data_IF_628609226822
#
_entry.id   IF_628609226822
#
_cell.length_a   1.000
_cell.length_b   1.000
_cell.length_c   1.000
_cell.angle_alpha   90.00
_cell.angle_beta   90.00
_cell.angle_gamma   90.00
#
_symmetry.space_group_name_H-M   'P 1'
#
loop_
_entity.id
_entity.type
_entity.pdbx_description
1 polymer ?
#
# COMPACT_ATOMS: atom_id res chain seq x y z
N UNK A 1 10.92 -8.51 -8.45
CA UNK A 1 9.64 -9.24 -8.56
C UNK A 1 8.57 -8.62 -8.33
N UNK A 2 7.04 -9.16 -8.95
CA UNK A 2 6.21 -8.39 -9.05
C UNK A 2 5.25 -9.18 -8.48
N UNK A 3 5.36 -10.41 -7.66
CA UNK A 3 4.29 -11.33 -7.46
C UNK A 3 3.55 -10.63 -6.43
N UNK A 4 3.74 -9.49 -5.25
CA UNK A 4 2.68 -8.87 -4.47
C UNK A 4 2.01 -8.29 -5.39
N UNK A 5 2.15 -7.21 -6.31
CA UNK A 5 1.67 -6.67 -6.98
C UNK A 5 0.48 -7.44 -8.07
N UNK A 6 0.71 -8.41 -8.69
CA UNK A 6 -0.45 -9.15 -9.08
C UNK A 6 -1.08 -10.14 -8.40
N UNK A 7 -0.47 -10.60 -6.77
CA UNK A 7 -1.16 -11.22 -5.66
C UNK A 7 -2.64 -10.13 -5.51
N UNK A 8 -2.25 -8.78 -5.23
CA UNK A 8 -2.82 -7.79 -4.34
C UNK A 8 -4.25 -7.74 -5.91
N UNK A 9 -3.77 -7.45 -7.27
CA UNK A 9 -4.18 -7.13 -8.32
C UNK A 9 -5.18 -8.48 -7.97
N UNK A 10 -5.12 -9.31 -8.42
CA UNK A 10 -6.08 -10.84 -8.49
C UNK A 10 -7.23 -10.98 -7.39
N UNK A 11 -6.40 -10.96 -5.95
CA UNK A 11 -7.13 -10.70 -4.97
C UNK A 11 -8.44 -9.96 -4.63
N UNK A 12 -8.45 -8.56 -4.84
CA UNK A 12 -9.16 -7.50 -4.94
C UNK A 12 -10.01 -7.30 -6.11
N UNK A 13 -9.34 -7.96 -7.07
CA UNK A 13 -10.59 -8.12 -8.19
C UNK A 13 -9.60 -6.50 -9.08
N UNK A 14 -9.38 -6.34 -8.77
CA UNK A 14 -8.67 -4.42 -9.40
C UNK A 14 -8.72 -4.33 -10.83
N UNK A 15 -9.94 -3.32 -11.04
CA UNK A 15 -9.84 -2.92 -12.44
C UNK A 15 -8.24 -2.58 -13.59
N UNK A 16 -8.43 -2.53 -14.41
CA UNK A 16 -7.48 -2.59 -15.15
C UNK A 16 -6.59 -1.38 -14.69
N UNK A 17 -6.77 0.04 -14.71
CA UNK A 17 -6.14 1.51 -14.32
C UNK A 17 -5.99 1.56 -12.60
N UNK A 18 -6.54 -0.01 -11.98
CA UNK A 18 -6.12 0.52 -10.18
C UNK A 18 -4.90 -0.43 -9.88
N UNK A 19 -3.97 0.12 -9.12
CA UNK A 19 -3.13 -0.63 -8.39
C UNK A 19 -2.80 -0.16 -7.00
N UNK A 20 -3.52 -1.27 -5.90
CA UNK A 20 -2.96 -0.72 -4.51
C UNK A 20 -1.84 -1.07 -4.14
N UNK A 21 -0.47 -1.69 -4.92
CA UNK A 21 1.21 -1.74 -4.47
C UNK A 21 1.43 -1.38 -6.15
N UNK A 22 2.29 -1.07 -5.82
CA UNK A 22 3.71 -0.80 -7.10
C UNK A 22 5.08 -1.38 -6.80
N UNK A 23 5.58 -1.86 -7.17
CA UNK A 23 6.74 -2.56 -6.79
C UNK A 23 8.20 -1.59 -8.27
N UNK A 24 8.62 -0.78 -7.29
CA UNK A 24 9.74 0.17 -7.92
C UNK A 24 11.13 -0.48 -7.76
N UNK A 25 11.92 -0.41 -8.70
CA UNK A 25 13.64 -0.40 -8.49
C UNK A 25 14.12 0.59 -8.44
N UNK A 26 14.89 0.15 -7.06
CA UNK A 26 15.79 1.33 -6.76
C UNK A 26 17.45 1.13 -6.33
N UNK A 27 18.26 1.83 -6.54
CA UNK A 27 19.91 1.62 -6.76
C UNK A 27 19.70 1.39 -5.11
N UNK A 28 19.26 2.12 -3.92
CA UNK A 28 19.51 1.99 -2.64
C UNK A 28 18.60 2.40 -1.96
N UNK A 29 18.08 1.26 -1.08
CA UNK A 29 17.11 1.40 -0.28
C UNK A 29 17.02 2.59 0.95
N UNK A 30 16.21 3.17 0.98
CA UNK A 30 16.37 4.31 1.62
C UNK A 30 16.38 5.68 0.46
N UNK A 31 16.34 5.80 -0.30
CA UNK A 31 16.34 6.93 -1.25
C UNK A 31 15.07 6.46 -2.25
N UNK A 32 13.99 7.27 -1.44
CA UNK A 32 12.10 7.10 -2.30
C UNK A 32 11.95 8.37 -3.04
N UNK A 33 13.38 8.59 -3.68
CA UNK A 33 13.17 9.83 -4.90
C UNK A 33 12.57 9.30 -6.04
N UNK A 34 11.34 9.34 -6.32
CA UNK A 34 10.97 9.05 -7.37
C UNK A 34 11.74 9.04 -9.22
N UNK A 35 12.47 10.31 -9.11
CA UNK A 35 13.56 10.97 -9.93
C UNK A 35 14.77 9.62 -10.04
N UNK A 36 14.60 8.59 -9.11
CA UNK A 36 15.74 7.47 -8.90
C UNK A 36 15.27 6.05 -9.46
N UNK A 37 13.90 6.07 -9.25
CA UNK A 37 13.35 5.22 -9.94
C UNK A 37 13.91 4.43 -11.23
N UNK A 38 14.46 2.96 -11.03
CA UNK A 38 15.10 2.14 -12.02
C UNK A 38 16.05 2.40 -12.37
N UNK A 39 16.60 3.02 -11.61
CA UNK A 39 18.33 3.34 -11.73
C UNK A 39 19.12 2.33 -10.50
N UNK A 40 20.32 1.91 -10.80
CA UNK A 40 21.40 1.22 -10.41
C UNK A 40 22.16 1.92 -9.28
N UNK A 41 22.33 2.01 -8.23
CA UNK A 41 23.37 2.68 -7.48
C UNK A 41 25.04 1.72 -7.58
N UNK A 42 25.60 2.31 -7.21
CA UNK A 42 27.23 2.27 -7.78
C UNK A 42 27.54 2.17 -8.63
N UNK A 43 29.13 1.63 -8.81
CA UNK A 43 30.01 1.44 -10.20
C UNK A 43 30.41 0.00 -10.48
N UNK A 44 30.22 -0.46 -11.39
CA UNK A 44 30.79 -2.00 -12.21
C UNK A 44 32.50 -2.34 -11.03
N UNK A 45 32.78 -3.03 -10.51
CA UNK A 45 31.41 -4.65 -10.74
C UNK A 45 30.74 -4.28 -9.48
N UNK A 46 30.12 -3.21 -8.95
CA UNK A 46 29.43 -2.92 -7.53
C UNK A 46 28.39 -2.39 -7.47
N UNK A 47 27.61 -2.97 -8.85
CA UNK A 47 26.43 -2.61 -8.79
C UNK A 47 25.05 -2.76 -7.95
N UNK A 48 24.10 -2.07 -7.56
CA UNK A 48 23.12 -2.42 -6.51
C UNK A 48 21.71 -1.84 -6.96
N UNK A 49 20.70 -2.82 -7.05
CA UNK A 49 19.85 -3.09 -7.26
C UNK A 49 18.31 -3.39 -6.63
N UNK A 50 17.61 -2.45 -6.14
CA UNK A 50 16.72 -3.25 -4.97
C UNK A 50 15.41 -3.52 -5.74
N UNK A 51 14.34 -3.98 -5.28
CA UNK A 51 12.71 -4.35 -5.46
C UNK A 51 11.84 -3.49 -4.00
N UNK A 52 11.48 -2.64 -3.96
CA UNK A 52 10.69 -2.19 -3.40
C UNK A 52 9.31 -1.76 -3.54
N UNK A 53 8.50 -2.55 -2.90
CA UNK A 53 7.13 -2.47 -2.70
C UNK A 53 6.55 -1.25 -2.27
N UNK A 54 5.67 -0.30 -2.95
CA UNK A 54 5.09 0.58 -2.13
C UNK A 54 3.88 0.87 -2.24
N UNK A 55 3.16 0.97 -1.42
CA UNK A 55 1.42 0.93 -1.12
C UNK A 55 1.06 1.83 -0.03
N UNK A 56 -0.45 1.88 0.23
CA UNK A 56 -0.67 2.84 1.33
C UNK A 56 0.24 2.53 2.24
N UNK A 57 0.59 3.26 3.31
CA UNK A 57 1.51 3.89 3.89
C UNK A 57 0.65 3.54 5.73
N UNK A 58 -0.50 3.34 5.45
CA UNK A 58 -1.46 3.26 6.51
C UNK A 58 -1.00 4.50 8.14
N UNK A 59 -0.66 5.76 7.67
CA UNK A 59 0.32 6.26 8.55
C UNK A 59 -0.96 6.51 9.99
N UNK A 60 0.19 6.93 11.20
CA UNK A 60 -0.48 7.16 12.09
C UNK A 60 -1.32 8.74 12.35
N UNK A 61 -0.52 9.46 11.75
CA UNK A 61 -0.96 10.92 11.18
C UNK A 61 -1.30 10.98 9.98
N UNK A 62 -2.82 10.21 9.57
CA UNK A 62 -2.95 10.54 8.20
C UNK A 62 -3.57 11.80 7.07
N UNK A 63 -3.05 12.54 6.53
CA UNK A 63 -3.30 14.01 5.93
C UNK A 63 -4.42 13.62 4.89
N UNK A 64 -4.56 12.49 4.14
CA UNK A 64 -5.63 12.53 3.75
C UNK A 64 -7.01 12.33 4.41
N UNK A 65 -7.00 11.76 5.66
CA UNK A 65 -7.79 11.53 6.85
C UNK A 65 -8.47 13.15 6.71
N UNK A 66 -7.76 13.73 6.98
CA UNK A 66 -7.37 15.59 6.94
C UNK A 66 -7.69 16.26 6.11
N UNK A 67 -7.67 15.98 5.10
CA UNK A 67 -8.09 16.71 4.08
C UNK A 67 -9.92 16.29 3.25
N UNK A 68 -10.24 15.06 4.04
CA UNK A 68 -11.24 14.77 3.25
C UNK A 68 -12.52 15.28 3.78
N UNK A 69 -13.26 16.18 2.77
CA UNK A 69 -14.07 16.84 2.85
C UNK A 69 -15.13 16.47 3.59
N UNK A 70 -16.26 15.13 3.24
CA UNK A 70 -16.82 13.93 3.07
C UNK A 70 -16.51 13.28 4.33
N UNK A 71 -15.90 13.27 4.98
CA UNK A 71 -14.82 11.88 5.55
C UNK A 71 -15.39 10.84 5.55
N UNK A 72 -14.97 10.56 4.08
CA UNK A 72 -15.04 9.26 3.29
C UNK A 72 -13.64 8.68 4.10
N UNK A 73 -12.26 9.09 3.98
CA UNK A 73 -11.13 8.61 4.13
C UNK A 73 -11.21 8.66 5.39
N UNK A 74 -10.96 7.48 5.70
CA UNK A 74 -11.46 7.11 7.60
C UNK A 74 -9.76 6.65 8.01
N UNK A 75 -9.40 6.26 9.47
CA UNK A 75 -9.04 5.58 9.95
C UNK A 75 -9.49 4.84 10.98
N UNK A 76 -9.80 3.68 10.92
CA UNK A 76 -9.75 2.87 12.07
C UNK A 76 -9.57 2.65 13.52
N UNK A 77 -10.45 2.78 14.68
CA UNK A 77 -9.22 3.14 15.48
C UNK A 77 -9.16 2.06 16.57
N UNK A 78 -9.25 0.47 16.05
CA UNK A 78 -8.67 -0.48 16.39
C UNK A 78 -8.12 -0.88 15.83
N UNK A 79 -7.71 -0.81 15.06
CA UNK A 79 -6.42 -1.52 13.69
C UNK A 79 -5.36 -0.41 13.09
N UNK A 80 -5.88 1.40 13.45
CA UNK A 80 -5.33 1.80 12.29
C UNK A 80 -5.31 1.84 11.00
N UNK A 81 -5.90 1.20 10.97
CA UNK A 81 -6.02 0.70 9.13
C UNK A 81 -6.84 1.93 8.22
N UNK A 82 -5.92 2.74 7.62
CA UNK A 82 -7.01 3.56 6.57
C UNK A 82 -7.55 3.55 5.83
N UNK A 83 -8.98 3.57 5.55
CA UNK A 83 -9.61 3.42 4.22
C UNK A 83 -10.34 4.50 3.41
N UNK A 84 -11.24 4.00 3.16
CA UNK A 84 -12.00 5.06 2.00
C UNK A 84 -13.57 4.50 1.69
N UNK A 85 -14.76 4.80 2.36
CA UNK A 85 -16.23 5.01 2.19
C UNK A 85 -16.26 4.99 0.77
N UNK A 86 -16.57 4.60 -0.08
CA UNK A 86 -16.87 4.57 -1.29
C UNK A 86 -18.57 4.97 -1.11
N UNK A 87 -19.63 4.90 -0.29
CA UNK A 87 -20.18 5.46 -0.32
C UNK A 87 -20.74 7.32 -0.12
N UNK A 88 -19.51 7.37 0.47
CA UNK A 88 -19.44 9.04 1.06
C UNK A 88 -18.34 9.15 0.06
N UNK A 89 -18.02 8.99 -0.38
CA UNK A 89 -16.57 9.04 -1.57
C UNK A 89 -17.11 10.07 -2.93
N UNK A 90 -16.81 11.44 -2.94
CA UNK A 90 -17.69 11.95 -4.24
C UNK A 90 -16.24 12.62 -4.97
N UNK A 91 -15.14 12.00 -5.16
CA UNK A 91 -13.87 11.52 -6.24
C UNK A 91 -13.56 13.10 -6.13
N UNK A 92 -13.25 13.64 -5.34
CA UNK A 92 -12.91 15.13 -5.20
C UNK A 92 -11.42 15.89 -5.33
N UNK A 93 -10.42 14.41 -5.34
CA UNK A 93 -8.81 14.13 -5.40
C UNK A 93 -8.22 14.89 -4.52
N UNK A 94 -8.84 15.84 -3.31
CA UNK A 94 -8.01 15.82 -2.17
C UNK A 94 -7.34 15.27 -1.60
N UNK A 95 -7.59 14.22 -1.00
CA UNK A 95 -7.03 12.71 -0.88
C UNK A 95 -5.75 12.74 -1.04
N UNK A 96 -5.81 12.44 -2.82
CA UNK A 96 -4.50 12.64 -3.62
C UNK A 96 -3.64 13.54 -3.16
N UNK A 97 -4.04 14.28 -3.18
CA UNK A 97 -3.05 16.15 -3.52
C UNK A 97 -2.46 15.82 -1.99
N UNK A 98 -3.18 15.57 -0.87
CA UNK A 98 -2.91 15.52 0.45
C UNK A 98 -1.77 14.32 0.85
N UNK A 99 -1.67 13.32 -0.22
CA UNK A 99 -0.99 12.15 -0.06
C UNK A 99 0.45 12.68 -0.43
N UNK A 100 1.65 12.48 0.85
CA UNK A 100 3.13 12.70 0.19
C UNK A 100 3.68 11.21 0.02
N UNK A 101 2.84 10.52 -0.70
CA UNK A 101 3.46 9.08 -1.34
C UNK A 101 2.66 9.12 -2.43
N UNK A 102 3.82 9.42 -3.77
CA UNK A 102 2.90 9.22 -4.99
C UNK A 102 2.74 8.04 -5.68
N UNK A 103 1.46 7.87 -6.27
CA UNK A 103 0.89 6.59 -6.94
C UNK A 103 0.09 5.80 -5.65
N UNK A 104 0.11 6.00 -4.70
CA UNK A 104 -0.23 5.14 -3.41
C UNK A 104 -2.00 5.03 -3.82
N UNK A 105 -2.29 6.40 -4.36
CA UNK A 105 -4.01 6.62 -4.08
C UNK A 105 -4.25 6.71 -5.99
N UNK A 106 -5.61 6.18 -6.22
CA UNK A 106 -5.90 6.26 -7.63
C UNK A 106 -7.35 6.90 -7.82
N UNK A 107 -7.80 7.67 -8.58
CA UNK A 107 -8.71 7.99 -9.07
C UNK A 107 -9.44 6.54 -9.81
N UNK A 108 -10.61 6.27 -9.29
CA UNK A 108 -11.03 5.20 -10.13
C UNK A 108 -11.78 5.87 -11.36
N UNK A 109 -11.99 5.25 -12.45
CA UNK A 109 -13.04 5.99 -13.42
C UNK A 109 -14.18 5.95 -13.09
N UNK A 110 -15.03 6.74 -14.57
CA UNK A 110 -16.61 6.30 -14.01
C UNK A 110 -17.14 5.03 -13.95
N UNK A 111 -16.76 4.16 -15.71
CA UNK A 111 -16.60 3.05 -16.36
C UNK A 111 -15.49 2.36 -16.05
N UNK A 112 -15.30 2.06 -14.95
CA UNK A 112 -13.93 0.83 -14.69
C UNK A 112 -13.93 -0.17 -15.43
N UNK A 113 -12.39 -0.51 -16.10
CA UNK A 113 -12.38 -1.70 -17.15
C UNK A 113 -11.54 -2.81 -16.29
N UNK A 114 -12.36 -4.08 -16.38
CA UNK A 114 -11.31 -5.24 -16.22
C UNK A 114 -10.56 -6.00 -17.34
N UNK A 115 -9.32 -6.27 -16.82
CA UNK A 115 -8.56 -7.59 -17.96
C UNK A 115 -9.83 -8.68 -18.05
N UNK A 116 -10.81 -9.56 -17.54
CA UNK A 116 -11.37 -10.46 -17.62
C UNK A 116 -12.45 -10.10 -17.78
N UNK A 117 -13.63 -10.82 -18.69
CA UNK A 117 -14.96 -10.77 -18.39
C UNK A 117 -15.74 -11.37 -17.43
N UNK A 118 -14.70 -11.89 -16.34
CA UNK A 118 -15.21 -12.74 -15.22
C UNK A 118 -14.74 -11.82 -14.10
N UNK A 119 -15.32 -12.24 -12.90
CA UNK A 119 -14.84 -11.70 -11.98
C UNK A 119 -13.55 -12.71 -10.95
N UNK A 120 -12.80 -12.52 -10.49
CA UNK A 120 -11.40 -12.76 -9.72
C UNK A 120 -11.30 -12.62 -8.58
N UNK A 121 -9.90 -13.46 -7.76
CA UNK A 121 -10.20 -13.36 -6.65
C UNK A 121 -11.01 -13.66 -5.58
N UNK A 122 -10.72 -12.77 -4.29
CA UNK A 122 -11.91 -12.91 -2.50
C UNK A 122 -13.25 -12.74 -3.42
N UNK A 123 -13.64 -13.82 -2.96
CA UNK A 123 -15.07 -13.78 -2.73
C UNK A 123 -15.96 -12.32 -2.24
N UNK A 124 -15.68 -11.46 -1.45
CA UNK A 124 -15.81 -10.61 -0.71
C UNK A 124 -14.49 -9.60 -0.77
N UNK A 125 -14.23 -9.33 -2.12
CA UNK A 125 -13.29 -8.28 -2.45
C UNK A 125 -14.29 -7.30 -2.77
N UNK A 126 -13.62 -5.90 -2.78
CA UNK A 126 -13.87 -4.72 -2.51
C UNK A 126 -14.36 -3.95 -3.98
N UNK A 127 -15.79 -3.66 -3.66
CA UNK A 127 -16.48 -3.03 -5.26
C UNK A 127 -15.73 -1.61 -5.45
N UNK A 128 -15.69 -1.78 -6.49
CA UNK A 128 -14.94 -0.79 -7.19
C UNK A 128 -15.84 0.23 -8.30
N UNK A 129 -16.37 1.29 -6.82
CA UNK A 129 -17.15 2.42 -7.25
C UNK A 129 -16.33 3.43 -8.48
N UNK A 130 -16.92 3.68 -9.48
CA UNK A 130 -16.60 4.69 -10.31
C UNK A 130 -16.60 5.79 -9.89
N UNK A 131 -16.08 6.66 -10.34
CA UNK A 131 -15.84 8.32 -9.89
C UNK A 131 -15.56 8.32 -7.89
N UNK A 132 -14.89 7.38 -7.54
CA UNK A 132 -14.22 6.95 -6.34
C UNK A 132 -12.37 7.16 -6.27
N UNK A 133 -12.10 7.54 -4.79
CA UNK A 133 -10.69 7.34 -4.99
C UNK A 133 -10.34 5.79 -4.23
N UNK A 134 -9.69 5.28 -4.40
CA UNK A 134 -9.28 3.45 -3.78
C UNK A 134 -8.14 3.80 -3.63
N UNK A 135 -7.42 2.99 -2.97
CA UNK A 135 -5.90 2.59 -2.57
C UNK A 135 -5.93 1.33 -1.50
N UNK A 136 -4.87 0.71 -1.38
CA UNK A 136 -4.53 -0.37 -0.53
C UNK A 136 -5.20 -0.40 0.47
N UNK A 137 -6.34 -1.38 0.74
CA UNK A 137 -7.24 -1.76 1.94
C UNK A 137 -6.86 -2.33 3.28
N UNK A 138 -5.18 -2.89 2.92
CA UNK A 138 -5.03 -3.72 4.02
C UNK A 138 -5.48 -4.91 4.00
N UNK A 139 -5.97 -5.48 2.77
CA UNK A 139 -7.28 -6.77 2.98
C UNK A 139 -7.67 -6.81 3.97
N UNK A 140 -8.60 -5.77 4.32
CA UNK A 140 -9.36 -5.99 6.03
C UNK A 140 -10.07 -6.92 6.14
N UNK A 141 -10.73 -7.37 4.54
CA UNK A 141 -11.61 -9.19 4.36
C UNK A 141 -10.92 -9.74 4.77
N UNK A 142 -9.47 -10.28 4.15
CA UNK A 142 -8.93 -11.52 4.70
C UNK A 142 -8.36 -11.39 6.15
N UNK A 143 -7.46 -9.92 6.95
CA UNK A 143 -7.33 -10.05 8.12
C UNK A 143 -8.22 -10.20 9.64
N UNK A 144 -9.79 -9.66 8.79
CA UNK A 144 -11.06 -9.97 9.53
C UNK A 144 -11.31 -11.61 9.97
N UNK A 145 -10.60 -12.15 9.07
CA UNK A 145 -11.07 -13.74 8.69
C UNK A 145 -9.52 -14.37 10.09
N UNK A 146 -8.36 -13.78 10.20
CA UNK A 146 -7.49 -14.12 10.88
C UNK A 146 -6.41 -14.71 9.43
N UNK A 147 -6.70 -14.28 8.43
CA UNK A 147 -5.67 -14.69 7.15
C UNK A 147 -4.59 -13.29 6.75
N UNK A 148 -3.40 -13.84 6.41
CA UNK A 148 -2.62 -12.87 5.81
C UNK A 148 -3.22 -11.95 4.90
N UNK A 149 -2.81 -11.15 4.45
CA UNK A 149 -2.70 -10.40 3.51
C UNK A 149 -2.59 -10.88 1.91
N UNK A 150 -3.00 -10.84 0.53
CA UNK A 150 -2.78 -11.78 -0.27
C UNK A 150 -1.13 -11.39 -0.99
N UNK A 151 -0.82 -10.44 -0.81
CA UNK A 151 1.27 -9.82 -1.13
C UNK A 151 1.72 -10.66 -0.37
N UNK A 152 1.38 -11.04 0.99
CA UNK A 152 2.07 -11.45 2.12
C UNK A 152 1.94 -12.71 1.65
N UNK A 153 0.74 -13.91 1.38
CA UNK A 153 0.41 -15.02 0.79
C UNK A 153 1.46 -15.12 -0.19
N UNK A 154 1.56 -14.68 -1.28
CA UNK A 154 1.92 -14.68 -2.41
C UNK A 154 3.44 -14.62 -2.49
N UNK A 155 3.89 -13.84 -1.50
CA UNK A 155 5.36 -13.69 -1.83
C UNK A 155 6.36 -14.68 -1.67
N UNK A 156 6.73 -15.30 -2.54
CA UNK A 156 8.26 -16.60 -2.88
C UNK A 156 9.04 -16.60 -1.90
N UNK A 157 9.68 -15.21 -1.91
CA UNK A 157 10.82 -14.77 -0.91
C UNK A 157 10.63 -14.59 0.86
N UNK A 158 9.31 -14.64 1.24
CA UNK A 158 8.31 -14.12 2.51
C UNK A 158 9.00 -13.11 3.03
N UNK A 159 9.38 -12.18 1.90
CA UNK A 159 9.91 -11.02 2.60
C UNK A 159 9.05 -9.67 3.40
N UNK A 160 7.94 -10.10 3.97
CA UNK A 160 6.76 -9.20 3.74
C UNK A 160 6.35 -9.99 5.12
N UNK A 161 6.06 -9.20 5.68
CA UNK A 161 5.41 -9.29 7.33
C UNK A 161 4.12 -8.30 7.51
N UNK A 162 3.39 -9.04 8.59
CA UNK A 162 2.52 -8.49 9.33
C UNK A 162 1.87 -8.14 10.19
N UNK A 163 1.24 -7.25 11.29
CA UNK A 163 1.19 -7.78 12.56
C UNK A 163 0.72 -6.15 13.69
N UNK A 164 0.62 -6.64 14.55
CA UNK A 164 0.56 -5.19 15.56
C UNK A 164 1.77 -4.81 15.77
N UNK A 165 2.00 -3.61 16.01
CA UNK A 165 2.97 -3.18 16.20
C UNK A 165 3.05 -2.93 17.85
N UNK A 166 1.93 -2.75 18.20
CA UNK A 166 1.98 -2.73 20.29
C UNK A 166 2.09 -3.64 20.84
N UNK A 167 1.71 -5.18 19.90
CA UNK A 167 2.24 -6.34 20.90
C UNK A 167 4.13 -6.68 20.08
N UNK A 168 4.02 -6.49 21.73
CA UNK A 168 5.84 -6.90 21.58
C UNK A 168 6.32 -8.36 21.20
N UNK A 169 5.36 -8.79 21.79
CA UNK A 169 5.56 -10.44 20.90
C UNK A 169 5.27 -10.90 19.30
N UNK A 170 4.47 -9.88 19.03
CA UNK A 170 4.42 -9.88 17.10
C UNK A 170 5.59 -10.09 16.66
N UNK A 171 5.53 -10.79 15.40
CA UNK A 171 7.05 -11.23 14.53
C UNK A 171 7.20 -9.39 14.09
N UNK A 172 6.52 -8.78 14.06
CA UNK A 172 6.88 -7.38 13.15
C UNK A 172 7.56 -6.33 14.26
N UNK A 173 6.69 -6.55 15.58
CA UNK A 173 7.68 -5.57 16.64
C UNK A 173 8.74 -6.15 17.02
N UNK A 174 9.38 -7.61 17.03
CA UNK A 174 10.50 -8.21 17.17
C UNK A 174 11.20 -7.72 15.74
N UNK A 175 10.92 -7.72 14.32
CA UNK A 175 11.63 -7.54 13.22
C UNK A 175 12.18 -6.22 13.61
N UNK A 176 11.27 -5.25 13.98
CA UNK A 176 11.49 -3.85 14.04
C UNK A 176 12.42 -3.57 14.98
N UNK A 177 12.26 -4.33 16.17
CA UNK A 177 13.27 -3.93 16.98
C UNK A 177 14.90 -4.55 16.83
N UNK A 178 14.72 -5.75 16.24
CA UNK A 178 16.17 -5.88 16.22
C UNK A 178 16.54 -6.19 14.50
N UNK A 179 16.34 -5.13 13.92
CA UNK A 179 16.86 -4.49 12.99
C UNK A 179 16.79 -3.18 12.72
N UNK A 180 17.73 -2.35 11.45
CA UNK A 180 17.84 -1.08 11.04
C UNK A 180 16.57 -0.99 10.18
N UNK A 181 15.78 -0.11 9.99
CA UNK A 181 14.67 0.53 9.32
C UNK A 181 14.78 1.79 8.56
N UNK A 182 13.94 1.99 6.92
CA UNK A 182 13.74 3.13 6.88
C UNK A 182 12.28 3.14 6.88
N UNK A 183 11.48 4.07 6.79
CA UNK A 183 10.21 4.54 6.39
C UNK A 183 10.37 5.92 5.39
N UNK A 184 9.30 5.61 4.70
CA UNK A 184 9.05 6.51 3.82
C UNK A 184 8.66 8.07 3.46
N UNK A 185 9.10 9.11 3.18
CA UNK A 185 8.85 10.39 3.60
C UNK A 185 9.01 10.52 4.98
N UNK A 186 9.31 10.16 6.28
CA UNK A 186 9.05 11.11 7.52
C UNK A 186 9.28 12.10 7.38
N UNK A 187 10.11 12.97 6.98
CA UNK A 187 9.81 14.38 7.05
C UNK A 187 8.24 15.20 6.64
N UNK A 188 7.49 14.66 5.97
CA UNK A 188 6.02 14.93 6.02
C UNK A 188 5.34 14.53 6.82
N UNK A 189 5.77 14.30 8.13
CA UNK A 189 5.18 14.15 9.45
C UNK A 189 3.80 13.53 9.55
N UNK A 190 3.68 12.78 8.63
CA UNK A 190 2.70 11.51 8.62
C UNK A 190 2.76 10.08 9.65
N UNK A 191 4.09 9.54 9.92
CA UNK A 191 3.86 8.57 10.44
C UNK A 191 3.84 7.13 10.02
N UNK A 192 4.09 6.90 8.72
CA UNK A 192 4.10 5.72 7.76
C UNK A 192 4.07 4.87 9.20
N UNK A 193 3.09 3.68 9.02
CA UNK A 193 3.05 2.39 9.64
C UNK A 193 3.89 1.29 8.72
N UNK A 194 4.55 1.51 7.78
CA UNK A 194 5.22 0.66 6.77
C UNK A 194 6.84 0.50 7.07
N UNK A 195 7.40 -0.20 7.65
CA UNK A 195 8.94 0.05 7.80
C UNK A 195 9.67 -1.23 6.83
N UNK A 196 10.86 -0.63 6.41
CA UNK A 196 11.68 -1.17 5.20
C UNK A 196 12.80 -1.38 5.83
N UNK A 197 13.35 -3.04 5.88
CA UNK A 197 14.45 -3.66 6.77
C UNK A 197 15.52 -3.18 6.15
N UNK A 198 16.78 -2.70 6.39
CA UNK A 198 17.81 -2.42 5.79
C UNK A 198 18.97 -3.13 6.01
#
# INVERSE_FOLDING_TARGET
>A
CHACEVACKVANNNPAELNYIRVNTVGEVGSFDTATYDTASGTYPNLKLSFVPVQCQHCENPSCVAACPTGATKKDPDTGVVYVDSEQCIGCDSCITACPYEGVRTHVSADPEWYLDVVVGEHDAPIHAGNTVEKCTFCRNLINRGEEPACMQLCPGRARFWGDLDDPSSKVAELVAANEYVRLNESAGTEPSVYYLV
#
